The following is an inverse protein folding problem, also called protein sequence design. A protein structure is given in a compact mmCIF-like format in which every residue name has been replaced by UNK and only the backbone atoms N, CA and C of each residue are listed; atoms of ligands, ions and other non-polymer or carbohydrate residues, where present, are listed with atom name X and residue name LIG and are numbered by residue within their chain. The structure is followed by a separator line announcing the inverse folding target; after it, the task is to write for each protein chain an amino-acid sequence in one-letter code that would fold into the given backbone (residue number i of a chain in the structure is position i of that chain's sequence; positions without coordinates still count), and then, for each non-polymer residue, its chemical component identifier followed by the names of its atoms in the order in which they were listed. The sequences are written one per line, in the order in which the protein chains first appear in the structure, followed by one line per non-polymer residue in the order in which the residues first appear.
data_IF_122503630186
#
_entry.id   IF_122503630186
#
_cell.length_a   1.000
_cell.length_b   1.000
_cell.length_c   1.000
_cell.angle_alpha   90.00
_cell.angle_beta   90.00
_cell.angle_gamma   90.00
#
_symmetry.space_group_name_H-M   'P 1'
#
loop_
_entity.id
_entity.type
_entity.pdbx_description
1 polymer ?
#
# COMPACT_ATOMS: atom_id res chain seq x y z
N UNK A 1 -16.34 -34.30 -58.48
CA UNK A 1 -14.84 -34.66 -57.51
C UNK A 1 -15.10 -33.40 -56.43
N UNK A 2 -15.56 -34.14 -55.67
CA UNK A 2 -15.94 -32.98 -54.23
C UNK A 2 -14.87 -33.41 -53.13
N UNK A 3 -13.92 -32.16 -52.65
CA UNK A 3 -12.59 -32.48 -51.85
C UNK A 3 -13.23 -32.01 -50.24
N UNK A 4 -12.68 -33.36 -49.55
CA UNK A 4 -13.47 -33.87 -48.34
C UNK A 4 -12.43 -32.61 -47.24
N UNK A 5 -13.39 -32.04 -46.60
CA UNK A 5 -12.65 -30.93 -45.43
C UNK A 5 -12.49 -31.55 -44.60
N UNK A 6 -11.03 -31.90 -43.76
CA UNK A 6 -10.74 -32.15 -42.87
C UNK A 6 -10.35 -30.94 -41.70
N UNK A 7 -10.92 -30.92 -40.79
CA UNK A 7 -11.17 -30.81 -39.44
C UNK A 7 -10.35 -31.31 -38.16
N UNK A 8 -9.15 -30.82 -37.74
CA UNK A 8 -8.41 -31.57 -36.48
C UNK A 8 -8.67 -30.90 -35.87
N UNK A 9 -9.48 -31.58 -34.76
CA UNK A 9 -9.63 -30.91 -33.33
C UNK A 9 -8.53 -31.56 -32.34
N UNK A 10 -7.90 -30.63 -31.94
CA UNK A 10 -6.56 -30.44 -30.96
C UNK A 10 -7.20 -30.07 -29.63
N UNK A 11 -7.27 -31.32 -28.52
CA UNK A 11 -7.80 -31.17 -27.43
C UNK A 11 -7.05 -30.23 -26.53
N UNK A 12 -7.58 -29.17 -25.68
CA UNK A 12 -6.76 -28.60 -24.50
C UNK A 12 -6.92 -29.83 -23.36
N UNK A 13 -5.66 -30.07 -22.97
CA UNK A 13 -5.63 -30.48 -21.44
C UNK A 13 -5.46 -30.16 -20.58
N UNK A 14 -6.42 -29.74 -19.55
CA UNK A 14 -6.40 -29.45 -18.24
C UNK A 14 -6.00 -30.04 -17.22
N UNK A 15 -4.93 -29.76 -16.55
CA UNK A 15 -4.25 -30.35 -15.61
C UNK A 15 -4.42 -29.49 -14.60
N UNK A 16 -5.49 -30.40 -13.29
CA UNK A 16 -5.83 -29.90 -12.06
C UNK A 16 -5.04 -30.47 -11.57
N UNK A 17 -4.12 -29.33 -10.36
CA UNK A 17 -3.48 -30.07 -9.36
C UNK A 17 -4.51 -29.92 -7.99
N UNK A 18 -4.68 -31.27 -7.83
CA UNK A 18 -5.38 -31.65 -6.16
C UNK A 18 -4.45 -31.56 -5.38
N UNK A 19 -4.16 -30.65 -4.42
CA UNK A 19 -3.62 -31.00 -2.87
C UNK A 19 -4.18 -32.22 -2.03
N UNK A 20 -2.67 -33.09 -2.75
CA UNK A 20 -3.44 -34.38 -1.68
C UNK A 20 -2.88 -34.13 0.01
N UNK A 21 -3.57 -34.20 1.22
CA UNK A 21 -3.60 -34.54 2.39
C UNK A 21 -2.83 -35.28 2.91
N UNK A 22 -1.57 -35.22 2.97
CA UNK A 22 -0.55 -36.17 3.64
C UNK A 22 -0.46 -36.91 4.84
N UNK A 23 -1.14 -37.88 5.23
CA UNK A 23 -1.27 -38.21 6.90
C UNK A 23 -0.30 -37.93 7.35
N UNK A 24 0.16 -37.56 8.61
CA UNK A 24 0.81 -37.99 9.46
C UNK A 24 0.96 -39.01 10.95
N UNK A 25 1.88 -39.84 11.08
CA UNK A 25 1.71 -40.83 11.69
C UNK A 25 2.15 -40.31 13.53
N UNK A 26 1.52 -40.59 14.58
CA UNK A 26 1.48 -39.98 15.81
C UNK A 26 2.33 -40.59 16.60
N UNK A 27 3.76 -40.08 16.99
CA UNK A 27 4.54 -40.56 17.99
C UNK A 27 3.87 -39.92 19.23
N UNK A 28 3.58 -40.50 20.34
CA UNK A 28 3.25 -40.36 21.84
C UNK A 28 4.66 -40.10 22.52
N UNK A 29 5.14 -39.08 23.10
CA UNK A 29 5.83 -39.31 24.40
C UNK A 29 5.42 -38.57 25.23
N UNK A 30 5.06 -39.30 26.39
CA UNK A 30 4.11 -38.86 27.17
C UNK A 30 5.32 -38.17 28.39
N UNK A 31 5.33 -36.88 28.72
CA UNK A 31 5.03 -35.72 29.31
C UNK A 31 4.19 -35.58 30.36
N UNK A 32 4.75 -36.05 31.78
CA UNK A 32 4.05 -35.87 33.29
C UNK A 32 3.72 -34.82 33.49
N UNK A 33 2.88 -33.97 33.61
CA UNK A 33 2.03 -32.95 34.42
C UNK A 33 1.70 -33.08 35.78
N UNK A 34 2.69 -32.68 36.68
CA UNK A 34 1.96 -32.38 37.99
C UNK A 34 0.96 -31.56 38.11
N UNK A 35 -0.12 -31.71 39.15
CA UNK A 35 -0.96 -30.78 39.04
C UNK A 35 -0.79 -29.95 40.52
N UNK A 36 -0.38 -28.67 39.87
CA UNK A 36 -0.48 -27.39 40.62
C UNK A 36 -1.81 -26.82 41.03
N UNK A 37 -1.99 -27.08 42.87
CA UNK A 37 -2.93 -27.26 43.29
C UNK A 37 -3.78 -25.34 43.00
N UNK A 38 -5.39 -25.55 42.91
CA UNK A 38 -6.30 -24.48 42.78
C UNK A 38 -6.49 -23.91 44.18
N UNK A 39 -5.43 -22.58 44.02
CA UNK A 39 -6.18 -21.56 45.68
C UNK A 39 -7.03 -21.40 44.94
N UNK A 40 -8.50 -21.10 46.14
CA UNK A 40 -9.24 -20.35 45.57
C UNK A 40 -8.93 -19.45 46.20
N UNK A 41 -9.04 -17.82 45.75
CA UNK A 41 -9.16 -16.54 46.08
C UNK A 41 -10.33 -16.31 46.34
N UNK A 42 -11.14 -16.14 47.87
CA UNK A 42 -11.96 -15.29 48.46
C UNK A 42 -11.87 -14.09 48.16
N UNK A 43 -13.05 -13.44 47.28
CA UNK A 43 -13.50 -12.23 46.80
C UNK A 43 -14.04 -11.59 47.91
N UNK A 44 -12.80 -11.06 49.06
CA UNK A 44 -13.38 -9.78 49.93
C UNK A 44 -14.30 -8.44 49.11
N UNK A 45 -15.72 -7.95 49.68
CA UNK A 45 -16.08 -7.27 48.69
C UNK A 45 -15.84 -5.83 49.39
N UNK A 46 -15.53 -5.08 48.42
CA UNK A 46 -14.88 -3.49 47.61
C UNK A 46 -16.10 -2.47 48.80
N UNK A 47 -15.97 -1.63 49.48
CA UNK A 47 -16.84 -1.09 50.04
C UNK A 47 -17.62 0.22 48.96
N UNK A 48 -19.06 0.24 49.20
CA UNK A 48 -19.58 0.91 47.69
C UNK A 48 -19.61 2.74 48.61
N UNK A 49 -19.13 3.62 47.76
CA UNK A 49 -18.81 4.86 47.99
C UNK A 49 -20.43 5.69 47.36
N UNK A 50 -21.24 5.82 48.25
CA UNK A 50 -22.41 7.01 47.47
C UNK A 50 -22.01 7.97 47.52
N UNK A 51 -22.13 8.20 45.43
CA UNK A 51 -22.13 9.17 45.23
C UNK A 51 -23.59 10.38 45.39
N UNK A 52 -22.96 11.18 46.34
CA UNK A 52 -24.69 11.71 46.44
C UNK A 52 -24.87 12.94 44.89
N UNK A 53 -25.54 12.68 44.63
CA UNK A 53 -26.27 13.18 43.41
C UNK A 53 -26.71 14.63 44.08
N UNK A 54 -26.60 15.36 43.63
CA UNK A 54 -26.94 17.22 43.85
C UNK A 54 -27.89 17.23 42.59
N UNK A 55 -29.01 17.82 43.03
CA UNK A 55 -29.72 17.98 41.31
C UNK A 55 -30.02 19.16 41.11
N UNK A 56 -29.55 19.21 40.00
CA UNK A 56 -29.01 20.32 38.72
C UNK A 56 -30.75 21.20 39.19
N UNK A 57 -30.67 22.60 38.98
CA UNK A 57 -31.90 23.33 39.11
C UNK A 57 -32.13 23.33 37.22
N UNK A 58 -33.39 23.31 36.73
CA UNK A 58 -33.93 23.85 35.44
C UNK A 58 -33.35 24.77 35.25
N UNK A 59 -32.57 24.69 33.79
CA UNK A 59 -32.26 26.26 32.92
C UNK A 59 -33.88 26.44 31.98
N UNK A 60 -33.92 27.38 32.55
CA UNK A 60 -35.28 28.49 31.74
C UNK A 60 -35.03 28.32 30.35
N UNK A 61 -35.91 28.46 29.17
CA UNK A 61 -35.16 28.65 28.06
C UNK A 61 -35.83 29.79 27.87
N UNK A 62 -35.31 30.48 28.00
CA UNK A 62 -35.20 32.26 27.39
C UNK A 62 -34.96 32.19 25.93
N UNK A 63 -36.08 32.31 24.80
CA UNK A 63 -36.09 32.66 23.39
C UNK A 63 -35.80 34.03 23.43
N UNK A 64 -34.77 34.45 22.92
CA UNK A 64 -34.02 35.52 22.17
C UNK A 64 -33.52 35.32 21.09
N UNK A 65 -34.32 36.06 19.70
CA UNK A 65 -33.52 35.34 18.25
C UNK A 65 -32.27 36.14 18.48
N UNK A 66 -31.11 34.85 18.10
CA UNK A 66 -29.76 35.27 17.61
C UNK A 66 -30.05 35.65 16.03
N UNK A 67 -29.62 36.83 15.77
CA UNK A 67 -29.22 37.68 14.53
C UNK A 67 -28.19 36.40 13.70
N UNK A 68 -28.75 36.10 12.42
CA UNK A 68 -28.07 35.10 11.70
C UNK A 68 -27.24 35.92 11.01
N UNK A 69 -26.21 36.02 11.56
CA UNK A 69 -24.86 36.44 10.83
C UNK A 69 -24.54 35.23 9.75
N UNK A 70 -24.80 36.13 8.07
CA UNK A 70 -24.55 35.15 7.38
C UNK A 70 -23.18 35.55 6.83
N UNK A 71 -22.33 34.21 7.29
CA UNK A 71 -20.77 33.84 6.58
C UNK A 71 -21.18 34.05 4.94
N UNK A 72 -20.90 34.88 4.52
CA UNK A 72 -20.31 34.78 3.36
C UNK A 72 -19.08 33.88 3.12
N UNK A 73 -19.21 32.95 1.90
CA UNK A 73 -17.99 32.23 1.76
C UNK A 73 -17.19 33.30 1.49
N UNK A 74 -15.77 33.35 2.58
CA UNK A 74 -14.47 33.75 1.33
C UNK A 74 -13.57 33.33 0.47
N UNK A 75 -13.41 33.77 -0.42
CA UNK A 75 -13.10 33.01 -1.69
C UNK A 75 -11.57 32.67 -1.37
N UNK A 76 -11.09 31.92 -1.17
CA UNK A 76 -10.31 30.54 -1.44
C UNK A 76 -9.58 30.97 -2.86
N UNK A 77 -8.15 31.65 -2.68
CA UNK A 77 -7.29 32.07 -3.26
C UNK A 77 -7.21 30.82 -4.52
N UNK A 78 -7.94 30.25 -6.10
CA UNK A 78 -7.36 29.30 -6.45
C UNK A 78 -5.45 29.32 -6.54
N UNK A 79 -5.19 27.69 -6.23
CA UNK A 79 -3.50 27.62 -6.60
C UNK A 79 -3.35 27.81 -7.91
N UNK A 80 -2.75 28.78 -8.63
CA UNK A 80 -2.03 29.25 -10.14
C UNK A 80 -1.94 27.86 -10.11
N UNK A 81 -2.18 27.12 -10.75
CA UNK A 81 -1.43 25.75 -11.56
C UNK A 81 -0.33 26.68 -12.68
N UNK A 82 0.66 26.95 -12.46
CA UNK A 82 1.62 27.73 -13.42
C UNK A 82 1.53 26.39 -14.38
N UNK A 83 0.50 26.72 -16.10
CA UNK A 83 0.76 26.10 -16.62
C UNK A 83 2.31 25.86 -17.43
N UNK A 84 3.04 24.98 -16.97
CA UNK A 84 4.16 24.26 -18.08
C UNK A 84 3.60 23.98 -19.33
N UNK A 85 4.24 24.31 -20.38
CA UNK A 85 3.77 24.26 -21.67
C UNK A 85 3.38 22.94 -22.00
N UNK A 86 2.74 22.16 -23.14
CA UNK A 86 2.16 21.23 -23.76
C UNK A 86 3.69 19.71 -23.11
N UNK A 87 3.73 19.08 -21.90
CA UNK A 87 4.32 18.33 -21.24
C UNK A 87 4.85 17.78 -22.39
N UNK A 88 5.94 17.56 -23.59
CA UNK A 88 5.89 16.46 -24.34
C UNK A 88 5.61 14.85 -23.82
N UNK A 89 4.51 14.23 -24.35
CA UNK A 89 4.37 12.99 -24.09
C UNK A 89 5.58 12.20 -24.53
N UNK A 90 6.41 11.12 -23.19
CA UNK A 90 6.97 10.23 -23.43
C UNK A 90 6.80 9.09 -24.50
N UNK A 91 7.50 8.40 -25.52
CA UNK A 91 7.30 7.32 -26.51
C UNK A 91 7.89 5.80 -24.80
N UNK A 92 8.32 6.45 -24.38
CA UNK A 92 9.58 5.29 -23.18
C UNK A 92 8.45 4.61 -22.27
N UNK A 93 8.65 3.38 -22.26
CA UNK A 93 7.56 2.63 -21.84
C UNK A 93 8.87 1.45 -21.30
N UNK A 94 8.61 1.05 -20.07
CA UNK A 94 9.12 -0.23 -19.07
C UNK A 94 8.31 -1.13 -18.63
N UNK A 95 8.56 -2.55 -19.10
CA UNK A 95 7.79 -3.61 -19.32
C UNK A 95 8.89 -4.63 -18.64
N UNK A 96 8.05 -6.17 -17.75
CA UNK A 96 8.90 -6.76 -17.38
C UNK A 96 8.74 -8.02 -18.42
N UNK A 97 9.70 -8.68 -18.00
CA UNK A 97 9.92 -10.22 -19.24
C UNK A 97 9.04 -11.18 -17.92
N UNK A 98 8.95 -12.66 -18.59
CA UNK A 98 8.56 -13.75 -18.29
C UNK A 98 9.03 -13.92 -16.93
N UNK A 99 10.32 -13.53 -17.14
CA UNK A 99 11.38 -13.88 -15.56
C UNK A 99 11.44 -12.97 -14.71
N UNK A 100 10.61 -11.91 -14.60
CA UNK A 100 10.81 -10.57 -13.67
C UNK A 100 11.84 -9.40 -14.63
N UNK A 101 12.85 -9.56 -15.44
CA UNK A 101 13.79 -8.39 -15.72
C UNK A 101 13.14 -7.89 -16.92
N UNK A 102 13.25 -6.64 -16.02
CA UNK A 102 12.60 -5.18 -16.24
C UNK A 102 13.62 -4.23 -17.81
N UNK A 103 12.63 -3.92 -19.05
CA UNK A 103 13.92 -3.60 -19.88
C UNK A 103 12.69 -2.19 -20.37
N UNK A 104 13.21 -1.25 -21.12
CA UNK A 104 12.45 -0.19 -21.97
C UNK A 104 12.25 -0.40 -22.98
N UNK A 105 12.11 0.24 -24.02
CA UNK A 105 11.23 -0.01 -25.53
C UNK A 105 12.01 0.24 -25.91
N UNK A 106 12.72 1.23 -25.75
CA UNK A 106 14.06 2.47 -26.36
C UNK A 106 15.16 3.14 -25.08
N UNK A 107 15.82 3.65 -25.74
CA UNK A 107 16.82 4.49 -24.54
C UNK A 107 15.98 5.34 -23.61
N UNK A 108 16.27 4.96 -22.49
CA UNK A 108 15.52 5.91 -21.43
C UNK A 108 16.24 7.33 -21.24
N UNK A 109 15.27 8.52 -21.34
CA UNK A 109 16.62 9.51 -20.75
C UNK A 109 17.18 9.54 -18.85
N UNK A 110 18.58 10.43 -19.28
CA UNK A 110 19.05 10.41 -18.16
C UNK A 110 18.52 10.85 -17.39
N UNK A 111 18.16 10.80 -15.96
CA UNK A 111 17.45 11.54 -14.77
C UNK A 111 18.15 11.72 -13.60
N UNK A 112 19.37 11.52 -13.94
CA UNK A 112 20.31 11.67 -12.66
C UNK A 112 20.09 10.78 -11.40
N UNK A 113 20.01 10.85 -10.45
CA UNK A 113 20.00 10.23 -9.33
C UNK A 113 18.74 10.14 -8.52
N UNK A 114 17.49 9.14 -8.44
CA UNK A 114 16.46 8.48 -8.23
C UNK A 114 15.84 9.88 -6.87
N UNK A 115 17.00 10.21 -6.66
CA UNK A 115 16.05 10.89 -4.93
C UNK A 115 15.41 12.18 -5.83
N UNK A 116 16.18 12.88 -6.61
CA UNK A 116 15.82 13.77 -6.71
C UNK A 116 14.01 14.22 -7.77
N UNK A 117 14.32 13.20 -7.82
CA UNK A 117 12.64 13.20 -8.51
C UNK A 117 11.49 13.16 -7.40
N UNK A 118 11.74 12.86 -6.47
CA UNK A 118 10.77 12.89 -5.17
C UNK A 118 10.63 14.38 -4.24
N UNK A 119 9.69 15.10 -4.51
CA UNK A 119 9.35 16.52 -3.79
C UNK A 119 8.69 16.09 -2.20
N UNK A 120 7.88 15.39 -2.31
CA UNK A 120 7.42 15.79 -1.12
C UNK A 120 6.83 13.60 -0.42
N UNK A 121 6.56 14.20 0.94
CA UNK A 121 6.24 12.55 1.36
C UNK A 121 4.91 12.50 1.00
N UNK A 122 4.30 11.03 0.96
CA UNK A 122 2.82 11.00 0.55
C UNK A 122 1.77 11.04 1.20
N UNK A 123 2.33 11.10 2.72
CA UNK A 123 1.68 11.38 3.91
C UNK A 123 1.72 12.79 4.79
N UNK A 124 0.91 13.21 5.77
CA UNK A 124 1.08 13.28 6.95
C UNK A 124 2.30 12.86 7.62
N UNK A 125 3.18 13.23 7.86
CA UNK A 125 4.34 12.34 8.42
C UNK A 125 3.97 12.68 9.99
N UNK A 126 3.45 13.27 10.90
CA UNK A 126 2.78 13.46 12.28
C UNK A 126 1.40 12.38 12.63
N UNK A 127 1.33 11.90 11.41
CA UNK A 127 -0.24 10.89 11.15
C UNK A 127 0.52 9.25 11.67
N UNK A 128 1.99 9.32 11.30
CA UNK A 128 2.59 7.72 11.20
C UNK A 128 3.13 7.31 13.11
N UNK A 129 2.41 6.94 13.30
CA UNK A 129 2.69 5.40 14.58
C UNK A 129 4.30 4.35 13.96
N UNK A 130 3.94 3.74 13.20
CA UNK A 130 5.13 2.81 12.80
C UNK A 130 5.53 3.29 11.17
N UNK A 131 6.92 3.09 10.68
CA UNK A 131 7.37 2.77 9.70
C UNK A 131 7.98 1.48 9.42
N UNK A 132 7.68 0.16 8.77
CA UNK A 132 8.26 -0.98 8.85
C UNK A 132 9.23 -0.38 7.10
N UNK A 133 10.64 -0.89 7.07
CA UNK A 133 11.29 -0.22 5.85
C UNK A 133 10.92 -1.35 4.57
N UNK A 134 10.83 -1.49 4.00
CA UNK A 134 11.13 -1.98 2.46
C UNK A 134 12.24 -2.98 2.33
N UNK A 135 11.81 -4.11 2.09
CA UNK A 135 13.11 -5.38 1.31
C UNK A 135 13.08 -5.95 2.86
N UNK A 136 12.42 -6.66 3.56
CA UNK A 136 12.45 -7.48 4.10
C UNK A 136 11.58 -8.91 4.83
N UNK A 137 12.01 -9.88 5.41
CA UNK A 137 10.98 -11.35 5.76
C UNK A 137 9.39 -10.69 6.55
N UNK A 138 8.63 -11.33 5.83
CA UNK A 138 7.12 -10.98 7.13
C UNK A 138 6.66 -12.58 6.65
N UNK A 139 5.80 -12.39 8.20
CA UNK A 139 4.52 -12.94 8.67
C UNK A 139 5.37 -14.45 9.22
N UNK A 140 6.59 -14.24 9.91
CA UNK A 140 7.45 -15.31 10.31
C UNK A 140 8.20 -15.82 9.31
N UNK A 141 8.56 -15.05 8.27
CA UNK A 141 9.41 -15.65 7.18
C UNK A 141 8.69 -16.57 6.41
N UNK A 142 7.57 -16.48 5.63
CA UNK A 142 6.89 -16.51 5.01
C UNK A 142 6.68 -16.37 3.60
N UNK A 143 6.45 -14.77 3.68
CA UNK A 143 6.19 -13.71 3.07
C UNK A 143 7.61 -12.91 2.48
N UNK A 144 8.02 -12.04 1.42
CA UNK A 144 9.09 -11.03 1.25
C UNK A 144 8.76 -9.69 0.79
N UNK A 145 8.54 -8.84 1.42
CA UNK A 145 7.80 -7.49 1.21
C UNK A 145 8.94 -6.54 0.96
N UNK A 146 8.89 -6.18 -0.43
CA UNK A 146 10.18 -5.21 -1.26
C UNK A 146 9.16 -4.05 -1.40
N UNK A 147 7.98 -3.51 -0.49
CA UNK A 147 8.17 -2.18 0.21
C UNK A 147 7.71 -1.89 1.63
N UNK A 148 7.96 -0.86 1.60
CA UNK A 148 7.71 -0.40 3.31
C UNK A 148 6.41 -0.34 3.39
N UNK A 149 6.11 -0.18 5.16
CA UNK A 149 4.42 -0.30 5.53
C UNK A 149 4.70 1.20 6.36
N UNK A 150 3.79 2.03 6.02
CA UNK A 150 3.67 3.36 6.68
C UNK A 150 2.12 2.77 7.79
N UNK A 151 2.37 3.02 8.84
CA UNK A 151 1.10 2.99 9.62
C UNK A 151 0.56 4.15 10.36
N UNK A 152 -0.87 4.69 10.09
CA UNK A 152 -1.14 5.81 10.83
C UNK A 152 -2.25 4.87 11.80
N UNK A 153 -1.55 4.04 12.31
CA UNK A 153 -2.72 3.56 13.83
C UNK A 153 -3.88 4.65 14.36
N UNK A 154 -3.70 5.86 15.13
CA UNK A 154 -4.04 7.10 15.52
C UNK A 154 -5.61 7.62 14.60
N UNK A 155 -5.22 7.44 13.44
CA UNK A 155 -5.83 7.98 12.23
C UNK A 155 -7.50 7.31 11.66
N UNK A 156 -8.42 8.38 11.64
CA UNK A 156 -9.24 7.35 10.88
C UNK A 156 -8.85 6.83 9.57
N UNK A 157 -9.05 5.74 9.09
CA UNK A 157 -8.76 4.48 7.58
C UNK A 157 -9.09 5.59 6.96
N UNK A 158 -10.39 6.48 6.67
CA UNK A 158 -11.09 6.93 5.57
C UNK A 158 -10.91 8.44 5.62
N UNK A 159 -9.72 9.12 6.69
CA UNK A 159 -9.44 10.54 6.39
C UNK A 159 -8.24 10.37 6.27
N UNK A 160 -7.36 9.75 5.76
CA UNK A 160 -5.97 9.98 5.39
C UNK A 160 -5.48 10.11 4.23
N UNK A 161 -5.42 11.40 3.53
CA UNK A 161 -4.86 11.86 2.71
C UNK A 161 -3.38 11.74 1.90
N UNK A 162 -3.63 10.60 0.26
CA UNK A 162 -2.62 10.46 -0.25
C UNK A 162 -2.19 11.13 -0.43
N UNK A 163 -0.60 12.09 -1.29
CA UNK A 163 -0.46 12.95 -2.34
C UNK A 163 0.34 11.83 -3.29
N UNK A 164 0.32 12.02 -4.58
CA UNK A 164 1.61 11.61 -5.65
C UNK A 164 3.26 12.36 -4.72
N UNK A 165 4.18 11.72 -4.63
CA UNK A 165 5.28 11.54 -4.23
C UNK A 165 6.15 12.93 -4.95
N UNK A 166 6.15 12.42 -6.56
CA UNK A 166 7.16 12.64 -7.46
C UNK A 166 6.56 13.34 -8.76
N UNK A 167 7.45 14.00 -9.44
CA UNK A 167 7.43 14.46 -10.80
C UNK A 167 7.34 13.36 -11.74
N UNK A 168 6.44 13.33 -13.03
CA UNK A 168 6.61 12.79 -14.22
C UNK A 168 6.45 11.34 -14.50
N UNK A 169 5.92 11.12 -13.59
CA UNK A 169 5.36 9.67 -14.00
C UNK A 169 3.78 9.76 -14.14
N UNK A 170 3.60 8.33 -14.80
CA UNK A 170 2.51 8.20 -15.27
C UNK A 170 1.87 6.78 -14.94
N UNK A 171 0.41 6.89 -14.69
CA UNK A 171 -0.24 5.47 -14.16
C UNK A 171 0.22 4.26 -15.12
N UNK A 172 1.07 2.78 -14.50
CA UNK A 172 1.34 1.60 -15.50
C UNK A 172 0.75 0.65 -15.09
N UNK A 173 0.38 0.44 -13.97
CA UNK A 173 -0.64 -0.69 -13.41
C UNK A 173 -1.44 -0.80 -12.22
N UNK A 174 -2.50 -1.10 -12.03
CA UNK A 174 -3.72 -1.21 -11.21
C UNK A 174 -4.07 -2.45 -10.80
N UNK A 175 -3.80 -2.72 -9.56
CA UNK A 175 -5.33 -3.73 -9.18
C UNK A 175 -5.84 -3.03 -7.94
N UNK A 176 -7.54 -3.42 -8.31
CA UNK A 176 -8.84 -3.36 -7.31
C UNK A 176 -9.04 -4.51 -6.53
N UNK A 177 -9.18 -4.84 -5.10
CA UNK A 177 -9.38 -5.89 -4.64
C UNK A 177 -10.38 -5.58 -3.72
N UNK A 178 -11.24 -6.82 -3.25
CA UNK A 178 -11.85 -6.95 -1.80
C UNK A 178 -10.68 -7.94 -0.92
N UNK A 179 -10.92 -7.50 0.09
CA UNK A 179 -9.75 -8.99 1.26
C UNK A 179 -10.85 -9.14 1.74
N UNK A 180 -11.16 -10.74 1.61
CA UNK A 180 -11.99 -10.92 2.56
C UNK A 180 -11.96 -11.36 3.80
N UNK A 181 -10.21 -11.59 4.23
CA UNK A 181 -9.87 -11.77 5.21
C UNK A 181 -9.67 -11.10 6.61
N UNK A 182 -10.29 -9.63 5.70
CA UNK A 182 -10.47 -8.18 7.38
C UNK A 182 -11.68 -8.34 7.38
N UNK A 183 -12.84 -8.79 6.88
CA UNK A 183 -14.02 -8.98 6.85
C UNK A 183 -14.32 -7.20 6.66
N UNK A 184 -13.86 -6.61 6.16
CA UNK A 184 -13.97 -4.74 6.02
C UNK A 184 -15.19 -4.32 4.54
N UNK A 185 -15.19 -5.45 3.78
CA UNK A 185 -16.30 -5.15 2.56
C UNK A 185 -15.56 -3.78 1.73
N UNK A 186 -14.54 -3.77 1.92
CA UNK A 186 -13.75 -2.17 1.78
C UNK A 186 -13.13 -2.57 0.80
N UNK A 187 -12.97 -1.77 -0.19
CA UNK A 187 -12.44 -1.75 -1.79
C UNK A 187 -10.87 -1.30 -1.65
N UNK A 188 -9.60 -2.14 -1.41
CA UNK A 188 -8.41 -1.64 -1.56
C UNK A 188 -7.54 -1.49 -3.15
N UNK A 189 -7.23 -0.77 -3.29
CA UNK A 189 -5.93 -0.13 -4.39
C UNK A 189 -5.00 0.03 -4.14
N UNK A 190 -4.03 -0.43 -5.14
CA UNK A 190 -3.00 -0.69 -6.35
C UNK A 190 -2.69 -0.11 -6.73
N UNK A 191 -1.70 1.17 -7.18
CA UNK A 191 -1.64 2.10 -8.37
C UNK A 191 -0.04 1.88 -8.90
N UNK A 192 0.82 1.82 -9.20
CA UNK A 192 1.76 1.43 -9.55
C UNK A 192 2.09 2.60 -10.91
N UNK A 193 2.65 3.52 -10.52
CA UNK A 193 3.30 4.73 -11.60
C UNK A 193 4.48 4.32 -12.09
N UNK A 194 5.11 4.93 -13.31
CA UNK A 194 6.20 4.68 -14.59
C UNK A 194 6.64 5.72 -14.42
N UNK A 195 8.17 6.15 -14.52
CA UNK A 195 8.61 7.19 -14.64
C UNK A 195 9.24 6.69 -16.20
N UNK A 196 9.68 7.54 -17.19
CA UNK A 196 10.14 7.24 -18.36
C UNK A 196 11.98 6.48 -18.06
N UNK A 197 12.48 7.37 -17.13
CA UNK A 197 13.71 7.35 -16.82
C UNK A 197 13.67 5.39 -16.11
N UNK A 198 12.64 4.94 -15.92
CA UNK A 198 12.79 3.48 -14.92
C UNK A 198 13.08 3.08 -14.17
N UNK A 199 11.96 4.60 -13.60
CA UNK A 199 11.33 4.33 -12.07
C UNK A 199 9.93 3.77 -11.76
N UNK A 200 9.78 3.05 -10.36
CA UNK A 200 8.61 2.54 -10.36
C UNK A 200 8.27 2.93 -8.82
N UNK A 201 6.84 3.74 -8.66
CA UNK A 201 6.42 4.39 -7.41
C UNK A 201 5.22 3.39 -7.32
N UNK A 202 5.34 3.04 -6.49
CA UNK A 202 4.09 1.66 -5.86
C UNK A 202 3.23 1.99 -4.43
N UNK A 203 1.75 2.42 -4.38
CA UNK A 203 1.26 2.62 -3.69
C UNK A 203 -0.15 1.77 -3.11
N UNK A 204 0.25 1.08 -2.35
CA UNK A 204 -1.37 -0.33 -1.97
C UNK A 204 -2.24 -0.01 -0.61
N UNK A 205 -3.41 -0.58 -0.52
CA UNK A 205 -3.98 -0.16 0.04
C UNK A 205 -4.84 1.38 0.66
N UNK A 206 -4.73 1.89 -1.21
CA UNK A 206 -5.95 2.94 -1.04
C UNK A 206 -7.43 2.58 -0.97
N UNK A 207 -7.75 3.87 -0.20
CA UNK A 207 -9.41 3.58 0.02
C UNK A 207 -9.63 5.18 -0.71
N UNK A 208 -10.96 5.25 -0.79
CA UNK A 208 -12.11 6.64 -1.46
C UNK A 208 -10.79 7.51 -2.64
N UNK A 209 -10.46 7.02 -3.59
CA UNK A 209 -9.39 7.40 -4.46
C UNK A 209 -10.34 8.50 -4.64
N UNK A 210 -9.91 9.84 -5.30
CA UNK A 210 -10.63 10.76 -5.72
C UNK A 210 -11.24 10.85 -7.17
N UNK A 211 -12.36 11.72 -7.64
CA UNK A 211 -12.90 11.12 -8.77
C UNK A 211 -12.27 11.25 -10.03
N UNK A 212 -10.76 11.97 -10.25
CA UNK A 212 -9.91 11.31 -11.61
C UNK A 212 -9.73 10.14 -11.63
N UNK A 213 -8.85 9.77 -10.08
CA UNK A 213 -8.11 7.88 -10.61
C UNK A 213 -9.46 7.35 -10.67
N UNK A 214 -10.92 7.29 -9.84
CA UNK A 214 -11.61 6.47 -9.91
C UNK A 214 -12.01 6.29 -11.11
N UNK A 215 -12.64 7.57 -11.68
CA UNK A 215 -12.42 7.43 -13.04
C UNK A 215 -11.76 6.48 -14.10
N UNK A 216 -10.66 7.31 -14.24
CA UNK A 216 -9.32 6.09 -15.01
C UNK A 216 -9.70 5.08 -14.69
N UNK A 217 -9.43 4.14 -13.38
CA UNK A 217 -9.67 2.97 -13.11
C UNK A 217 -11.10 2.43 -13.19
N UNK A 218 -12.13 2.85 -13.81
CA UNK A 218 -13.57 2.15 -13.13
C UNK A 218 -13.47 0.88 -14.04
N UNK A 219 -12.94 0.50 -15.15
CA UNK A 219 -12.62 -0.27 -15.95
C UNK A 219 -12.05 -1.94 -15.47
N UNK A 220 -11.08 -1.09 -14.70
CA UNK A 220 -10.20 -2.31 -14.21
C UNK A 220 -11.24 -3.19 -13.36
N UNK A 221 -10.81 -4.48 -13.35
CA UNK A 221 -12.05 -5.82 -12.63
C UNK A 221 -11.26 -5.54 -11.17
N UNK A 222 -12.74 -5.24 -10.24
CA UNK A 222 -12.60 -6.03 -9.12
C UNK A 222 -12.67 -7.02 -8.82
N UNK A 223 -11.37 -7.44 -8.44
CA UNK A 223 -11.00 -8.94 -7.67
C UNK A 223 -11.14 -9.12 -6.09
N UNK A 224 -11.24 -9.96 -5.94
CA UNK A 224 -11.37 -10.75 -4.39
C UNK A 224 -9.94 -11.53 -3.89
N UNK A 225 -9.32 -11.49 -2.95
CA UNK A 225 -8.11 -11.70 -2.55
C UNK A 225 -7.20 -12.09 -3.46
N UNK A 226 -6.99 -11.36 -4.27
CA UNK A 226 -6.18 -11.59 -5.72
C UNK A 226 -5.22 -10.02 -5.99
N UNK A 227 -4.21 -10.20 -5.97
CA UNK A 227 -3.38 -9.34 -5.80
C UNK A 227 -2.81 -8.95 -7.37
N UNK A 228 -3.30 -9.78 -8.46
CA UNK A 228 -3.43 -9.76 -10.04
C UNK A 228 -3.32 -8.45 -10.45
N UNK A 229 -2.33 -7.49 -10.81
CA UNK A 229 -2.38 -6.04 -11.66
C UNK A 229 -2.89 -6.45 -13.06
N UNK A 230 -3.86 -5.19 -13.77
CA UNK A 230 -4.24 -4.87 -15.15
C UNK A 230 -2.87 -3.78 -15.49
N UNK A 231 -2.02 -4.07 -16.58
CA UNK A 231 -1.54 -3.16 -17.15
C UNK A 231 -2.61 -2.12 -18.11
N UNK A 232 -1.81 -0.98 -17.86
CA UNK A 232 -2.36 0.17 -18.63
C UNK A 232 -1.80 0.99 -19.36
N UNK A 233 -1.72 1.52 -20.42
CA UNK A 233 -0.77 2.40 -21.45
C UNK A 233 -0.34 3.15 -20.70
N UNK A 234 1.34 3.25 -20.67
CA UNK A 234 1.85 4.23 -19.83
C UNK A 234 2.07 5.23 -20.98
N UNK A 235 2.45 6.58 -20.28
CA UNK A 235 2.16 8.04 -21.22
C UNK A 235 1.20 8.22 -21.02
N UNK A 236 -0.06 8.16 -21.04
CA UNK A 236 -1.42 8.11 -20.75
C UNK A 236 -1.57 9.04 -19.99
N UNK A 237 -1.79 8.84 -18.18
CA UNK A 237 -2.37 9.02 -17.01
C UNK A 237 -1.27 9.50 -16.44
N UNK A 238 -0.94 11.01 -16.95
CA UNK A 238 0.50 11.98 -15.65
C UNK A 238 -0.26 12.02 -14.26
N UNK A 239 0.47 11.95 -13.96
CA UNK A 239 0.27 12.55 -11.94
C UNK A 239 1.11 13.84 -11.33
N UNK A 240 0.75 14.67 -10.83
CA UNK A 240 1.74 15.82 -10.74
C UNK A 240 2.34 15.47 -9.31
N UNK A 241 3.19 15.85 -8.65
CA UNK A 241 3.67 16.31 -7.23
C UNK A 241 2.73 16.92 -6.64
N UNK A 242 2.04 16.27 -5.36
CA UNK A 242 1.44 16.85 -4.36
C UNK A 242 0.00 16.15 -4.97
N UNK A 243 -0.61 15.72 -6.33
CA UNK A 243 -1.64 15.58 -6.51
C UNK A 243 -2.32 14.48 -5.57
N UNK A 244 -4.20 14.79 -4.94
CA UNK A 244 -4.47 13.55 -4.18
C UNK A 244 -4.84 12.79 -5.23
N UNK A 245 -4.59 11.07 -4.39
CA UNK A 245 -4.70 10.00 -4.80
C UNK A 245 -5.83 9.67 -4.25
N UNK A 246 -5.95 9.41 -3.15
CA UNK A 246 -6.92 9.01 -2.41
C UNK A 246 -7.58 9.76 -0.67
N UNK A 247 -8.42 9.73 -0.58
CA UNK A 247 -8.67 10.51 1.15
C UNK A 247 -8.47 9.33 2.07
N UNK A 248 -8.29 7.84 2.07
CA UNK A 248 -8.37 6.56 2.77
C UNK A 248 -6.84 5.84 2.79
N UNK A 249 -6.67 5.30 3.34
CA UNK A 249 -5.60 3.99 3.15
C UNK A 249 -6.48 2.69 4.14
N UNK A 250 -6.00 1.37 3.88
CA UNK A 250 -6.26 0.36 4.65
C UNK A 250 -7.48 0.04 5.02
N UNK A 251 -7.70 -0.31 6.28
CA UNK A 251 -9.26 -0.97 7.21
C UNK A 251 -9.37 0.09 8.44
N UNK A 252 -10.69 -0.53 8.41
CA UNK A 252 -10.65 0.30 10.09
C UNK A 252 -10.00 -0.01 11.78
N UNK A 253 -9.97 -1.70 11.05
CA UNK A 253 -9.15 -2.63 12.01
C UNK A 253 -7.38 -2.20 11.94
N UNK A 254 -7.30 -1.37 10.86
CA UNK A 254 -5.70 -1.76 10.03
C UNK A 254 -5.60 -0.36 9.05
N UNK A 255 -4.99 0.77 9.71
CA UNK A 255 -4.81 2.37 9.40
C UNK A 255 -3.27 2.34 8.51
N UNK A 256 -3.08 1.76 7.48
CA UNK A 256 -1.74 1.79 6.77
C UNK A 256 -1.91 1.88 5.19
N UNK A 257 -0.26 2.26 4.55
CA UNK A 257 -0.25 2.83 3.01
C UNK A 257 1.37 1.64 3.05
N UNK A 258 1.13 0.66 1.89
CA UNK A 258 1.98 0.30 1.42
C UNK A 258 2.94 0.96 0.70
N UNK A 259 4.18 0.78 0.65
CA UNK A 259 4.78 2.52 0.01
C UNK A 259 6.02 1.67 -0.51
N UNK A 260 6.35 1.44 -1.84
CA UNK A 260 7.55 1.09 -2.46
C UNK A 260 8.34 2.20 -3.69
N UNK A 261 9.28 2.15 -3.90
CA UNK A 261 10.14 2.54 -4.56
C UNK A 261 11.16 1.82 -5.44
N UNK A 262 11.33 1.54 -6.74
CA UNK A 262 11.75 0.91 -7.73
C UNK A 262 12.73 1.25 -8.62
N UNK A 263 14.23 0.88 -8.66
CA UNK A 263 14.60 1.32 -9.57
C UNK A 263 15.21 0.13 -10.60
N UNK A 264 14.03 0.57 -11.81
CA UNK A 264 14.11 -0.27 -13.11
C UNK A 264 14.62 -0.73 -13.71
N UNK A 265 16.04 0.16 -13.28
CA UNK A 265 17.45 0.40 -14.30
C UNK A 265 18.60 -0.64 -14.19
N UNK A 266 18.47 -0.78 -12.36
CA UNK A 266 19.51 -1.78 -12.41
C UNK A 266 19.14 -2.67 -11.11
N UNK A 267 19.46 -3.70 -10.79
CA UNK A 267 18.65 -5.03 -10.14
C UNK A 267 19.69 -4.06 -9.02
N UNK A 268 19.10 -4.52 -7.22
CA UNK A 268 19.36 -4.21 -6.08
C UNK A 268 20.75 -5.23 -6.16
N UNK A 269 21.67 -5.12 -4.81
CA UNK A 269 22.50 -5.79 -4.76
C UNK A 269 22.22 -7.28 -3.89
N UNK A 270 21.43 -7.17 -3.75
CA UNK A 270 20.10 -8.36 -3.13
C UNK A 270 18.98 -9.45 -4.50
N UNK A 271 19.30 -9.14 -5.31
CA UNK A 271 18.36 -9.80 -5.80
C UNK A 271 18.82 -11.08 -6.54
N UNK A 272 20.29 -11.48 -6.20
CA UNK A 272 20.39 -13.20 -6.19
C UNK A 272 20.08 -13.74 -4.96
N UNK A 273 20.15 -13.22 -3.82
CA UNK A 273 19.74 -13.65 -2.27
C UNK A 273 18.24 -13.83 -2.59
N UNK A 274 17.33 -12.62 -3.33
CA UNK A 274 15.86 -13.06 -3.36
C UNK A 274 15.62 -14.16 -4.48
N UNK A 275 16.54 -14.14 -5.40
CA UNK A 275 16.20 -15.50 -6.66
C UNK A 275 16.07 -16.53 -6.35
N UNK A 276 17.12 -16.48 -4.98
CA UNK A 276 17.49 -18.24 -4.22
C UNK A 276 16.37 -18.41 -3.37
N UNK A 277 16.28 -17.72 -2.57
CA UNK A 277 15.39 -17.85 -1.26
C UNK A 277 14.13 -17.66 -1.33
N UNK A 278 13.53 -16.57 -2.08
CA UNK A 278 11.92 -16.02 -2.31
C UNK A 278 11.89 -15.94 -4.48
N UNK A 279 11.94 -16.96 -4.56
CA UNK A 279 11.64 -16.94 -6.23
C UNK A 279 10.13 -16.19 -6.40
N UNK A 280 9.61 -16.30 -6.07
CA UNK A 280 7.84 -16.27 -6.20
C UNK A 280 7.77 -14.32 -6.02
N UNK A 281 8.83 -13.99 -5.43
CA UNK A 281 9.07 -12.27 -4.83
C UNK A 281 10.04 -11.74 -6.12
N UNK A 282 10.61 -12.65 -7.00
CA UNK A 282 11.60 -11.93 -8.34
C UNK A 282 10.51 -10.73 -9.40
N UNK A 283 11.48 -10.22 -10.14
CA UNK A 283 10.59 -9.13 -10.44
C UNK A 283 10.84 -7.70 -10.01
N UNK A 284 9.59 -6.91 -9.49
CA UNK A 284 9.52 -6.32 -8.67
C UNK A 284 10.88 -5.86 -7.38
N UNK A 285 10.89 -6.73 -6.48
CA UNK A 285 11.31 -6.73 -5.36
C UNK A 285 13.07 -6.66 -6.04
N UNK A 286 13.67 -7.25 -7.33
CA UNK A 286 14.87 -7.35 -7.15
C UNK A 286 15.31 -5.81 -8.04
N UNK A 287 14.37 -5.11 -7.98
CA UNK A 287 14.42 -3.26 -8.13
C UNK A 287 14.24 -2.55 -6.94
N UNK A 288 13.85 -3.27 -5.99
CA UNK A 288 13.56 -2.31 -4.43
C UNK A 288 14.46 -1.71 -4.09
N UNK A 289 14.15 -0.22 -3.61
CA UNK A 289 15.50 0.77 -2.90
C UNK A 289 15.27 1.10 -1.69
N UNK A 290 15.60 1.29 -1.04
CA UNK A 290 15.86 2.22 0.48
C UNK A 290 15.34 3.87 -0.18
N UNK A 291 13.92 4.11 0.04
CA UNK A 291 13.67 5.47 -0.02
C UNK A 291 13.22 6.16 0.92
N UNK A 292 13.74 5.81 1.96
CA UNK A 292 13.28 6.86 3.25
C UNK A 292 13.91 8.24 3.48
N UNK A 293 15.28 7.88 2.56
CA UNK A 293 15.83 9.85 2.71
C UNK A 293 15.43 10.07 1.85
N UNK A 294 14.59 9.85 0.59
CA UNK A 294 14.15 10.62 -0.57
C UNK A 294 13.56 12.08 -0.29
N UNK A 295 12.83 12.37 0.92
CA UNK A 295 12.25 12.82 1.55
C UNK A 295 12.90 14.29 2.06
N UNK A 296 14.09 14.24 2.15
CA UNK A 296 15.23 15.13 2.98
C UNK A 296 15.08 14.94 4.27
N UNK A 297 16.45 15.26 4.94
CA UNK A 297 16.65 14.78 6.38
C UNK A 297 15.59 14.44 7.43
N UNK A 298 14.38 15.95 7.50
CA UNK A 298 13.29 15.82 8.13
C UNK A 298 12.53 14.95 8.11
N UNK A 299 11.84 14.38 7.23
CA UNK A 299 11.47 13.09 7.00
C UNK A 299 12.35 11.97 7.59
N UNK A 300 13.48 12.12 7.01
CA UNK A 300 14.18 10.35 7.41
C UNK A 300 14.47 10.43 9.09
N UNK A 301 14.36 11.12 9.53
CA UNK A 301 15.15 11.41 11.19
C UNK A 301 13.64 10.82 11.96
N UNK A 302 12.49 11.61 10.98
CA UNK A 302 11.05 10.83 11.93
C UNK A 302 11.04 9.63 11.56
N UNK A 303 11.24 8.97 10.70
CA UNK A 303 10.86 7.49 10.00
C UNK A 303 11.80 6.86 10.67
N UNK A 304 13.33 7.26 11.10
CA UNK A 304 14.00 6.27 11.39
C UNK A 304 13.60 6.20 13.25
N UNK A 305 13.06 7.00 13.60
CA UNK A 305 12.63 7.17 14.84
C UNK A 305 11.23 6.34 15.55
N UNK A 306 10.30 6.05 13.96
CA UNK A 306 9.30 5.41 14.30
C UNK A 306 9.77 4.29 14.75
N UNK A 307 8.80 3.11 15.70
CA UNK A 307 8.66 1.70 15.46
C UNK A 307 8.44 1.31 13.95
N UNK A 308 9.78 0.12 14.37
CA UNK A 308 9.43 -0.42 13.09
C UNK A 308 8.75 -1.77 12.74
N UNK A 309 7.69 -1.90 13.79
CA UNK A 309 6.67 -3.12 13.97
C UNK A 309 7.24 -4.22 13.99
N UNK A 310 6.89 -5.77 13.29
CA UNK A 310 7.70 -7.14 14.25
C UNK A 310 8.82 -7.62 13.28
N UNK A 311 9.53 -6.89 12.15
CA UNK A 311 10.51 -7.06 11.69
C UNK A 311 11.19 -5.79 11.13
N UNK A 312 12.73 -5.28 12.25
CA UNK A 312 13.13 -3.89 12.30
C UNK A 312 14.34 -3.92 11.16
N UNK A 313 14.85 -5.25 10.24
CA UNK A 313 15.81 -5.47 9.76
C UNK A 313 15.10 -5.28 8.34
N UNK A 314 16.28 -4.77 7.71
CA UNK A 314 15.94 -4.46 6.07
C UNK A 314 16.79 -4.69 5.14
N UNK A 315 17.02 -5.77 4.07
CA UNK A 315 18.04 -5.76 3.09
C UNK A 315 18.46 -5.02 2.09
N UNK A 316 17.45 -3.90 1.85
CA UNK A 316 17.71 -2.61 1.02
C UNK A 316 18.16 -1.72 1.77
N UNK A 317 17.76 -1.20 2.85
CA UNK A 317 18.19 -0.12 3.96
C UNK A 317 19.66 -0.61 4.67
N UNK A 318 20.91 -0.50 3.83
CA UNK A 318 21.56 -1.54 4.65
C UNK A 318 22.59 -0.32 5.03
N UNK A 319 22.86 0.36 6.27
CA UNK A 319 23.48 1.28 6.72
C UNK A 319 25.09 0.74 6.81
#
# INVERSE_FOLDING_TARGET
MHAILTVIFVGFVIILASCNSGQTTSNTVAETVTPVAKTIVRSESSPSIQATITPTPPLQATSSPTPLLQATPSPTPPLQATATGPRQRSTIRWNSDKNGDWMPNQTPPDCGSIEKLFQIFPLDVKALTQFARPGRSGDGNTIYIGHGSLRADNSIYSDVEVRFPAEGFSLAHVNRRLESYINSGEEQVKLEFIHPCGVLVRLDHLTGLSDRWASIIGKVPLLTDNSQITFLPQNVHYVDPGEILSAGIGHPTNTYLDFGVYDLRTKNNIASFIANDWPDYRGTADYGVCWSSFFGETVASILSNLPAGSNPSSDYCVN
#
